data_IF_430399214802
#
_entry.id   IF_430399214802
#
_cell.length_a   1.000
_cell.length_b   1.000
_cell.length_c   1.000
_cell.angle_alpha   90.00
_cell.angle_beta   90.00
_cell.angle_gamma   90.00
#
_symmetry.space_group_name_H-M   'P 1'
#
loop_
_entity.id
_entity.type
_entity.pdbx_description
1 polymer ?
#
# COMPACT_ATOMS: atom_id res chain seq x y z
N UNK A 1 22.40 -27.31 -21.01
CA UNK A 1 21.77 -27.70 -20.07
C UNK A 1 22.80 -28.37 -19.14
N UNK A 2 23.88 -28.85 -19.70
CA UNK A 2 25.50 -29.57 -19.39
C UNK A 2 26.04 -29.43 -18.27
N UNK A 3 26.20 -27.87 -17.98
CA UNK A 3 26.47 -27.37 -16.95
C UNK A 3 26.30 -27.80 -15.43
N UNK A 4 26.66 -28.51 -14.54
CA UNK A 4 26.20 -27.98 -13.26
C UNK A 4 26.32 -26.79 -12.53
N UNK A 5 25.19 -27.10 -11.75
CA UNK A 5 24.39 -25.21 -11.17
C UNK A 5 25.55 -25.01 -10.31
N UNK A 6 26.30 -25.79 -9.29
CA UNK A 6 27.64 -25.88 -8.59
C UNK A 6 28.61 -25.12 -9.37
N UNK A 7 28.36 -25.37 -10.94
CA UNK A 7 29.77 -24.72 -11.63
C UNK A 7 29.25 -23.31 -11.39
N UNK A 8 28.21 -23.04 -12.11
CA UNK A 8 27.68 -21.29 -12.27
C UNK A 8 27.75 -21.03 -11.34
N UNK A 9 27.28 -21.47 -9.87
CA UNK A 9 27.63 -20.73 -8.66
C UNK A 9 28.59 -20.10 -8.69
N UNK A 10 30.23 -21.15 -8.52
CA UNK A 10 31.67 -21.00 -8.73
C UNK A 10 31.47 -19.56 -9.26
N UNK A 11 31.71 -19.75 -10.97
CA UNK A 11 31.98 -18.91 -12.01
C UNK A 11 31.12 -17.35 -11.41
N UNK A 12 29.75 -17.03 -11.36
CA UNK A 12 29.50 -16.16 -10.65
C UNK A 12 29.63 -15.55 -9.71
N UNK A 13 30.42 -16.13 -8.72
CA UNK A 13 30.97 -16.07 -7.26
C UNK A 13 30.14 -14.77 -6.63
N UNK A 14 28.87 -14.98 -6.04
CA UNK A 14 27.60 -14.19 -5.78
C UNK A 14 28.27 -14.20 -4.25
N UNK A 15 28.00 -12.72 -3.45
CA UNK A 15 28.01 -12.75 -1.95
C UNK A 15 27.13 -14.49 -0.94
N UNK A 16 27.75 -15.05 -0.34
CA UNK A 16 27.49 -15.83 0.24
C UNK A 16 26.58 -15.66 1.33
N UNK A 17 25.37 -16.03 1.57
CA UNK A 17 24.72 -15.74 2.40
C UNK A 17 23.69 -17.07 2.67
N UNK A 18 24.06 -17.72 4.13
CA UNK A 18 22.74 -18.74 4.72
C UNK A 18 21.67 -18.83 4.36
N UNK A 19 21.38 -17.89 4.08
CA UNK A 19 19.85 -17.50 4.50
C UNK A 19 18.62 -17.46 3.14
N UNK A 20 19.78 -17.62 1.88
CA UNK A 20 19.02 -17.64 0.45
C UNK A 20 20.24 -18.80 -0.16
N UNK A 21 18.92 -19.11 -1.09
CA UNK A 21 19.74 -19.62 -2.58
C UNK A 21 20.74 -18.85 -3.29
N UNK A 22 21.87 -18.92 -4.06
CA UNK A 22 22.88 -18.05 -4.28
C UNK A 22 22.53 -17.50 -5.77
N UNK A 23 21.58 -17.77 -6.23
CA UNK A 23 21.56 -17.44 -7.21
C UNK A 23 19.98 -16.69 -7.42
N UNK A 24 19.14 -17.49 -7.12
CA UNK A 24 17.50 -17.69 -7.71
C UNK A 24 16.73 -17.81 -6.07
N UNK A 25 15.70 -17.09 -5.72
CA UNK A 25 14.44 -17.22 -4.43
C UNK A 25 13.70 -18.17 -5.05
N UNK A 26 12.70 -17.73 -6.43
CA UNK A 26 11.81 -18.46 -6.67
C UNK A 26 12.36 -19.24 -7.74
N UNK A 27 11.49 -20.64 -7.90
CA UNK A 27 11.95 -21.80 -8.53
C UNK A 27 10.53 -21.70 -9.24
N UNK A 28 10.42 -22.56 -10.19
CA UNK A 28 9.45 -22.65 -11.52
C UNK A 28 9.60 -23.85 -11.71
N UNK A 29 9.06 -25.48 -11.36
CA UNK A 29 9.35 -27.14 -12.21
C UNK A 29 7.85 -27.33 -13.36
N UNK A 30 8.02 -27.69 -13.90
CA UNK A 30 6.95 -27.93 -14.82
C UNK A 30 7.29 -29.84 -14.60
N UNK A 31 6.61 -30.49 -14.61
CA UNK A 31 6.39 -32.13 -14.22
C UNK A 31 5.58 -32.50 -15.62
N UNK A 32 5.72 -32.84 -16.78
CA UNK A 32 4.73 -32.89 -17.62
C UNK A 32 5.28 -34.42 -18.20
N UNK A 33 5.51 -35.63 -17.24
CA UNK A 33 5.53 -36.61 -17.07
C UNK A 33 4.72 -37.37 -16.78
N UNK A 34 3.94 -38.18 -17.52
CA UNK A 34 2.78 -39.34 -17.09
C UNK A 34 3.38 -40.12 -16.12
N UNK A 35 2.66 -40.06 -15.31
CA UNK A 35 3.04 -40.52 -13.85
C UNK A 35 2.64 -42.41 -14.42
N UNK A 36 3.42 -42.83 -14.38
CA UNK A 36 3.40 -44.50 -14.83
C UNK A 36 2.56 -45.15 -13.14
N UNK A 37 1.78 -45.48 -13.33
CA UNK A 37 1.05 -46.26 -11.58
C UNK A 37 2.79 -47.48 -12.01
N UNK A 38 3.14 -47.54 -10.85
CA UNK A 38 3.95 -49.09 -10.84
C UNK A 38 3.09 -49.98 -10.31
N UNK A 39 3.20 -50.95 -11.70
CA UNK A 39 2.34 -52.21 -12.14
C UNK A 39 3.22 -53.36 -10.95
N UNK A 40 2.92 -53.65 -9.66
CA UNK A 40 3.58 -54.88 -9.12
C UNK A 40 2.20 -56.14 -9.46
N UNK A 41 2.45 -57.60 -9.63
CA UNK A 41 1.58 -58.60 -9.70
C UNK A 41 1.40 -59.00 -8.84
N UNK A 42 -0.08 -59.23 -8.40
CA UNK A 42 -1.12 -59.02 -7.19
C UNK A 42 -0.72 -58.26 -5.90
N UNK A 43 -0.62 -56.96 -6.42
CA UNK A 43 -0.71 -56.28 -5.41
C UNK A 43 -1.42 -54.27 -6.34
N UNK A 44 -1.81 -53.68 -6.05
CA UNK A 44 -2.34 -52.72 -6.38
C UNK A 44 -1.66 -51.32 -5.38
N UNK A 45 -0.50 -50.48 -5.78
CA UNK A 45 0.33 -49.91 -5.70
C UNK A 45 -0.66 -48.14 -5.94
N UNK A 46 -0.74 -47.48 -5.24
CA UNK A 46 -1.12 -46.09 -4.88
C UNK A 46 0.07 -45.23 -5.10
N UNK A 47 -0.02 -43.77 -5.03
CA UNK A 47 0.53 -43.02 -4.80
C UNK A 47 -0.33 -42.05 -3.19
N UNK A 48 1.23 -42.23 -2.38
CA UNK A 48 1.11 -41.65 -1.13
C UNK A 48 1.34 -40.56 -0.95
N UNK A 49 0.40 -39.29 -0.69
CA UNK A 49 1.05 -38.26 -0.81
C UNK A 49 2.39 -37.61 1.01
N UNK A 50 3.43 -37.59 0.54
CA UNK A 50 4.51 -37.31 1.49
C UNK A 50 4.46 -35.90 1.74
N UNK A 51 3.73 -34.79 3.06
CA UNK A 51 4.03 -33.59 2.87
C UNK A 51 5.79 -33.17 3.42
N UNK A 52 5.90 -32.59 2.40
CA UNK A 52 7.34 -31.67 3.06
C UNK A 52 7.16 -30.61 3.59
N UNK A 53 7.57 -30.92 5.18
CA UNK A 53 7.62 -29.97 5.92
C UNK A 53 8.19 -28.77 6.11
N UNK A 54 9.05 -28.67 4.86
CA UNK A 54 10.34 -27.64 4.79
C UNK A 54 10.24 -26.79 3.06
N UNK A 55 10.40 -25.83 3.37
CA UNK A 55 10.20 -24.96 2.05
C UNK A 55 12.00 -25.05 1.59
N UNK A 56 12.08 -25.58 0.25
CA UNK A 56 14.07 -25.72 -0.14
C UNK A 56 14.22 -23.55 -0.59
N UNK A 57 13.01 -23.17 -0.83
CA UNK A 57 13.62 -21.36 -1.61
C UNK A 57 12.04 -21.30 -1.19
N UNK A 58 12.24 -19.48 -1.21
CA UNK A 58 11.59 -18.62 -0.79
C UNK A 58 10.38 -19.01 -1.71
N UNK A 59 9.93 -19.38 -2.47
CA UNK A 59 8.43 -19.52 -3.38
C UNK A 59 9.05 -20.82 -4.39
N UNK A 60 8.50 -22.02 -4.19
CA UNK A 60 8.74 -22.74 -5.68
C UNK A 60 7.15 -22.79 -6.35
N UNK A 61 7.10 -23.22 -7.44
CA UNK A 61 5.76 -23.18 -8.28
C UNK A 61 6.16 -24.49 -9.21
N UNK A 62 5.20 -25.58 -8.38
CA UNK A 62 5.28 -27.01 -9.41
C UNK A 62 4.05 -27.52 -10.12
N UNK A 63 4.16 -27.19 -11.15
CA UNK A 63 3.07 -27.31 -12.23
C UNK A 63 3.10 -28.70 -12.85
N UNK A 64 1.85 -29.85 -12.31
CA UNK A 64 1.96 -31.23 -12.58
C UNK A 64 0.43 -31.23 -13.69
N UNK A 65 0.67 -32.30 -14.74
CA UNK A 65 0.09 -32.39 -15.70
C UNK A 65 -1.25 -34.17 -15.18
N UNK A 66 -1.98 -33.66 -14.79
CA UNK A 66 -3.05 -34.79 -14.24
C UNK A 66 -4.06 -34.77 -15.24
N UNK A 67 -5.12 -35.59 -15.21
CA UNK A 67 -6.54 -35.80 -15.86
C UNK A 67 -6.86 -35.07 -16.95
N UNK A 68 -5.77 -34.32 -17.73
CA UNK A 68 -5.99 -33.42 -18.70
C UNK A 68 -5.71 -31.82 -18.39
N UNK A 69 -5.49 -31.41 -17.08
CA UNK A 69 -5.44 -30.67 -16.54
C UNK A 69 -3.91 -30.19 -16.11
N UNK A 70 -3.85 -28.81 -15.73
CA UNK A 70 -2.43 -28.33 -14.83
C UNK A 70 -2.96 -28.32 -13.66
N UNK A 71 -2.26 -28.81 -12.44
CA UNK A 71 -2.54 -27.88 -11.61
C UNK A 71 -1.35 -27.69 -10.55
N UNK A 72 -1.29 -26.30 -10.21
CA UNK A 72 0.05 -25.86 -9.55
C UNK A 72 0.01 -26.43 -8.44
N UNK A 73 0.37 -26.33 -7.69
CA UNK A 73 1.39 -26.72 -6.22
C UNK A 73 2.51 -25.49 -6.15
N UNK A 74 2.27 -24.76 -4.64
CA UNK A 74 3.08 -23.42 -4.16
C UNK A 74 3.32 -23.93 -3.11
N UNK A 75 4.88 -24.20 -3.16
CA UNK A 75 5.27 -24.60 -1.47
C UNK A 75 6.48 -23.38 -1.61
N UNK A 76 6.22 -22.89 -0.19
CA UNK A 76 6.60 -21.40 0.17
C UNK A 76 6.94 -21.44 1.72
N UNK A 77 8.39 -20.46 2.18
CA UNK A 77 8.75 -20.46 3.41
C UNK A 77 7.58 -19.56 4.06
N UNK A 78 6.89 -20.38 5.26
CA UNK A 78 6.54 -19.87 6.33
C UNK A 78 7.06 -18.17 7.25
N UNK A 79 7.93 -18.39 7.19
CA UNK A 79 8.73 -17.31 7.79
C UNK A 79 8.32 -15.88 7.10
N UNK A 80 8.40 -16.27 5.38
CA UNK A 80 8.45 -14.94 4.92
C UNK A 80 7.14 -14.21 4.12
N UNK A 81 6.08 -15.54 3.94
CA UNK A 81 4.94 -15.71 3.45
C UNK A 81 3.94 -16.25 4.19
N UNK A 82 2.52 -15.41 4.24
CA UNK A 82 1.48 -16.32 5.20
C UNK A 82 0.52 -16.83 3.73
N UNK A 83 -0.53 -17.65 4.28
CA UNK A 83 -1.32 -18.35 3.59
C UNK A 83 -2.11 -17.35 2.64
N UNK A 84 -2.65 -16.63 3.45
CA UNK A 84 -3.00 -15.34 2.56
C UNK A 84 -2.67 -14.98 1.32
N UNK A 85 -1.11 -14.50 1.37
CA UNK A 85 -0.59 -13.80 0.68
C UNK A 85 -0.40 -14.69 -0.79
N UNK A 86 -0.21 -16.28 -0.27
CA UNK A 86 0.15 -17.09 -1.45
C UNK A 86 -1.27 -17.17 -2.18
N UNK A 87 -2.26 -17.52 -1.26
CA UNK A 87 -3.73 -17.91 -2.18
C UNK A 87 -4.36 -16.11 -3.10
N UNK A 88 -3.99 -15.61 -2.92
CA UNK A 88 -3.49 -14.11 -3.60
C UNK A 88 -3.02 -13.84 -4.55
N UNK A 89 -1.76 -14.24 -4.33
CA UNK A 89 -0.44 -14.48 -5.36
C UNK A 89 -0.61 -15.89 -6.49
N UNK A 90 -1.66 -16.88 -5.90
CA UNK A 90 -1.79 -17.43 -6.68
C UNK A 90 -3.20 -17.35 -7.64
N UNK A 91 -3.77 -16.48 -7.42
CA UNK A 91 -5.04 -15.66 -7.64
C UNK A 91 -4.45 -14.62 -9.27
N UNK A 92 -3.50 -13.76 -8.90
CA UNK A 92 -3.09 -13.09 -9.71
C UNK A 92 -2.39 -13.87 -10.93
N UNK A 93 -1.86 -14.80 -10.55
CA UNK A 93 -1.18 -15.98 -11.63
C UNK A 93 -2.13 -16.20 -12.28
N UNK A 94 -3.41 -17.34 -11.83
CA UNK A 94 -4.43 -17.23 -12.71
C UNK A 94 -5.10 -16.26 -13.84
N UNK A 95 -4.89 -15.32 -12.90
CA UNK A 95 -5.44 -14.22 -14.09
C UNK A 95 -4.48 -13.77 -14.99
N UNK A 96 -3.53 -13.76 -14.79
CA UNK A 96 -2.45 -13.40 -15.51
C UNK A 96 -2.53 -14.49 -16.94
N UNK A 97 -2.21 -15.91 -16.44
CA UNK A 97 -2.41 -16.79 -17.46
C UNK A 97 -3.51 -17.24 -18.25
N UNK A 98 -4.96 -16.62 -17.55
CA UNK A 98 -6.13 -16.87 -18.42
C UNK A 98 -6.13 -15.48 -19.22
N UNK A 99 -5.97 -14.40 -19.25
CA UNK A 99 -5.50 -13.16 -20.25
C UNK A 99 -4.26 -13.90 -21.08
N UNK A 100 -3.26 -14.82 -20.93
CA UNK A 100 -2.20 -14.81 -22.12
C UNK A 100 -2.73 -15.83 -22.71
N UNK A 101 -3.66 -17.00 -21.99
CA UNK A 101 -4.43 -17.80 -23.39
C UNK A 101 -5.78 -17.04 -23.80
N UNK A 102 -6.56 -16.16 -23.50
CA UNK A 102 -7.26 -15.67 -24.31
C UNK A 102 -6.18 -14.83 -25.61
N UNK A 103 -5.40 -13.90 -25.65
CA UNK A 103 -4.81 -13.21 -26.66
C UNK A 103 -3.11 -13.27 -26.29
N UNK A 104 -2.26 -14.17 -27.08
CA UNK A 104 -1.21 -14.08 -26.37
C UNK A 104 -0.19 -13.02 -27.54
N UNK A 105 -0.72 -12.17 -28.09
CA UNK A 105 0.00 -11.13 -28.36
C UNK A 105 -0.67 -10.00 -27.83
N UNK A 106 -1.76 -9.67 -26.99
CA UNK A 106 -1.45 -8.53 -26.20
C UNK A 106 -0.16 -8.11 -25.09
N UNK A 107 0.18 -6.87 -25.55
CA UNK A 107 1.11 -6.08 -24.37
C UNK A 107 1.29 -6.61 -22.70
N UNK A 108 2.29 -6.94 -22.75
CA UNK A 108 2.27 -7.27 -20.94
C UNK A 108 2.15 -5.93 -20.25
N UNK A 109 1.92 -4.71 -20.21
CA UNK A 109 1.48 -3.84 -19.65
C UNK A 109 0.66 -3.55 -19.59
N UNK A 110 -0.41 -4.26 -20.62
CA UNK A 110 -2.34 -4.42 -20.47
C UNK A 110 -2.63 -5.33 -20.04
N UNK A 111 -1.80 -6.04 -19.49
CA UNK A 111 -2.06 -7.38 -18.60
C UNK A 111 -2.29 -6.62 -16.77
N UNK A 112 -3.60 -7.17 -16.52
CA UNK A 112 -3.80 -6.85 -15.18
C UNK A 112 -3.51 -7.85 -14.43
N UNK A 113 -2.79 -7.74 -13.44
CA UNK A 113 -2.65 -8.57 -12.09
C UNK A 113 -3.67 -8.88 -11.08
N UNK A 114 -4.06 -7.93 -10.92
CA UNK A 114 -5.28 -8.15 -9.60
C UNK A 114 -6.65 -8.43 -10.45
N UNK A 115 -7.13 -9.62 -9.45
CA UNK A 115 -8.50 -9.70 -9.80
C UNK A 115 -9.30 -8.74 -10.11
N UNK A 116 -10.74 -8.63 -10.61
CA UNK A 116 -11.54 -7.33 -10.45
C UNK A 116 -12.36 -7.33 -8.67
N UNK A 117 -12.49 -8.21 -8.14
CA UNK A 117 -12.78 -7.70 -6.27
C UNK A 117 -11.72 -7.10 -5.95
N UNK A 118 -10.43 -7.80 -5.96
CA UNK A 118 -8.99 -6.89 -5.73
C UNK A 118 -9.24 -5.81 -5.93
N UNK A 119 -8.98 -5.78 -7.00
CA UNK A 119 -8.84 -3.76 -7.53
C UNK A 119 -10.20 -3.16 -7.35
N UNK A 120 -11.59 -3.39 -6.73
CA UNK A 120 -12.71 -2.86 -6.13
C UNK A 120 -11.71 -2.37 -4.44
N UNK A 121 -11.45 -3.35 -4.45
CA UNK A 121 -11.25 -3.17 -2.64
C UNK A 121 -10.06 -2.03 -2.62
N UNK A 122 -9.07 -1.93 -3.51
CA UNK A 122 -7.99 -1.62 -3.32
C UNK A 122 -8.45 0.27 -3.64
N UNK A 123 -9.32 -0.11 -5.01
CA UNK A 123 -9.57 1.20 -5.29
C UNK A 123 -10.66 2.09 -4.83
N UNK A 124 -11.32 1.21 -4.10
CA UNK A 124 -13.30 2.07 -3.78
C UNK A 124 -13.03 2.13 -2.42
N UNK A 125 -12.72 0.41 -1.47
CA UNK A 125 -12.94 -0.26 -0.11
C UNK A 125 -11.79 1.05 0.91
N UNK A 126 -10.53 0.63 0.42
CA UNK A 126 -9.29 0.96 1.34
C UNK A 126 -9.57 2.96 0.89
N UNK A 127 -9.86 3.31 -0.05
CA UNK A 127 -10.03 4.61 -0.44
C UNK A 127 -10.98 5.22 -0.48
N UNK A 128 -12.20 4.65 0.31
CA UNK A 128 -13.38 5.62 0.58
C UNK A 128 -12.93 6.66 1.98
N UNK A 129 -12.70 7.77 1.72
CA UNK A 129 -12.83 8.64 2.32
C UNK A 129 -14.32 9.24 2.99
N UNK A 130 -14.37 9.91 3.60
CA UNK A 130 -15.80 10.49 4.10
C UNK A 130 -15.70 11.55 2.92
N UNK A 131 -17.37 12.06 2.34
CA UNK A 131 -17.01 13.45 1.52
C UNK A 131 -16.14 14.44 2.33
N UNK A 132 -15.48 15.02 1.51
CA UNK A 132 -14.75 16.50 1.33
C UNK A 132 -15.76 17.50 2.11
N UNK A 133 -16.01 17.63 3.17
CA UNK A 133 -16.91 18.94 3.63
C UNK A 133 -17.16 19.86 1.92
N UNK A 134 -18.37 20.82 1.97
CA UNK A 134 -18.62 20.89 0.55
C UNK A 134 -17.60 22.58 0.97
N UNK A 135 -16.70 22.36 -0.38
CA UNK A 135 -15.63 23.46 -0.81
C UNK A 135 -15.26 23.83 0.59
N UNK A 136 -13.95 23.71 0.70
CA UNK A 136 -13.27 24.16 1.95
C UNK A 136 -13.24 25.70 2.10
N UNK A 137 -14.44 26.22 2.97
CA UNK A 137 -13.89 27.33 3.31
C UNK A 137 -12.74 27.34 4.36
N UNK A 138 -12.20 28.46 3.93
CA UNK A 138 -10.85 29.04 4.34
C UNK A 138 -11.19 29.24 5.97
N UNK A 139 -10.17 28.77 7.09
CA UNK A 139 -10.23 28.75 8.46
C UNK A 139 -10.50 29.46 8.52
N UNK A 140 -10.00 30.98 8.08
CA UNK A 140 -10.33 31.98 8.98
C UNK A 140 -11.55 32.63 8.50
N UNK A 141 -12.24 32.20 7.37
CA UNK A 141 -13.81 32.19 7.21
C UNK A 141 -14.71 31.61 7.96
N UNK A 142 -13.90 30.31 8.50
CA UNK A 142 -14.82 29.41 9.77
C UNK A 142 -14.75 30.35 10.91
N UNK A 143 -13.80 30.88 10.89
CA UNK A 143 -13.74 31.24 12.34
C UNK A 143 -14.75 32.22 12.46
N UNK A 144 -15.06 33.50 11.27
CA UNK A 144 -15.53 34.89 10.76
C UNK A 144 -17.32 34.18 11.18
N UNK A 145 -17.45 32.55 10.75
CA UNK A 145 -18.61 32.52 10.98
C UNK A 145 -19.27 31.93 12.67
N UNK A 146 -18.36 31.35 12.71
CA UNK A 146 -18.17 30.96 14.03
C UNK A 146 -18.46 32.77 15.26
N UNK A 147 -17.61 33.81 15.21
CA UNK A 147 -17.71 35.02 15.93
C UNK A 147 -18.78 35.61 15.18
N UNK A 148 -19.73 35.26 14.17
CA UNK A 148 -20.87 35.68 13.79
C UNK A 148 -22.05 34.97 14.25
N UNK A 149 -22.12 33.71 14.67
CA UNK A 149 -23.01 33.16 15.25
C UNK A 149 -23.26 32.71 16.69
N UNK A 150 -21.76 32.57 17.03
CA UNK A 150 -21.68 32.58 18.89
C UNK A 150 -20.60 33.48 19.32
N UNK A 151 -20.83 34.60 19.21
CA UNK A 151 -19.54 35.53 19.56
C UNK A 151 -19.60 35.53 20.82
N UNK A 152 -19.98 35.21 22.27
CA UNK A 152 -19.58 35.48 23.14
C UNK A 152 -18.93 33.85 23.49
N UNK A 153 -19.06 32.68 22.52
CA UNK A 153 -18.16 31.32 22.95
C UNK A 153 -16.49 32.08 22.88
N UNK A 154 -16.62 30.96 23.93
CA UNK A 154 -14.75 30.70 24.50
C UNK A 154 -13.86 29.84 23.22
N UNK A 155 -13.14 31.08 22.65
CA UNK A 155 -12.24 30.81 21.67
C UNK A 155 -10.98 29.95 21.76
N UNK A 156 -10.19 31.04 22.71
CA UNK A 156 -9.03 30.48 23.12
C UNK A 156 -8.82 30.81 24.77
N UNK A 157 -8.08 29.96 25.45
CA UNK A 157 -7.51 30.27 26.54
C UNK A 157 -6.30 29.74 27.44
N UNK A 158 -6.02 30.61 28.08
CA UNK A 158 -4.21 30.82 28.02
C UNK A 158 -4.16 31.03 29.79
N UNK A 159 -3.63 30.61 30.32
CA UNK A 159 -3.86 30.68 31.79
C UNK A 159 -5.14 30.98 32.33
N UNK A 160 -5.20 32.59 32.84
CA UNK A 160 -6.09 32.65 33.98
C UNK A 160 -6.90 33.90 32.86
N UNK A 161 -6.63 33.91 31.51
CA UNK A 161 -7.05 34.52 29.98
C UNK A 161 -7.68 33.68 29.73
N UNK A 162 -8.82 34.46 28.68
CA UNK A 162 -9.58 34.14 27.68
C UNK A 162 -10.08 34.75 26.59
N UNK A 163 -10.04 34.67 25.51
CA UNK A 163 -10.96 34.67 24.30
C UNK A 163 -12.01 34.55 23.63
N UNK A 164 -13.15 35.06 23.41
CA UNK A 164 -14.00 35.21 22.81
C UNK A 164 -14.29 35.11 21.52
N UNK A 165 -14.84 34.23 20.79
CA UNK A 165 -14.71 34.49 19.28
C UNK A 165 -14.94 35.39 18.54
N UNK A 166 -15.66 36.73 18.98
CA UNK A 166 -16.05 38.04 18.79
C UNK A 166 -14.60 38.75 18.68
N UNK A 167 -13.85 38.73 20.00
CA UNK A 167 -12.54 39.30 20.56
C UNK A 167 -11.07 38.58 19.76
N UNK A 168 -11.34 37.16 19.78
CA UNK A 168 -10.42 36.63 18.65
C UNK A 168 -10.44 37.26 17.20
N UNK A 169 -11.50 37.20 16.55
CA UNK A 169 -11.71 37.72 15.19
C UNK A 169 -11.48 39.01 15.09
N UNK A 170 -11.64 40.34 16.33
CA UNK A 170 -11.87 41.47 16.03
C UNK A 170 -10.33 41.98 16.21
N UNK A 171 -9.50 40.79 17.12
CA UNK A 171 -8.07 41.13 17.06
C UNK A 171 -7.31 41.02 15.95
N UNK A 172 -8.08 40.03 15.30
CA UNK A 172 -6.98 39.17 14.17
C UNK A 172 -7.54 40.30 13.07
N UNK A 173 -8.77 40.30 12.32
CA UNK A 173 -8.89 41.42 11.76
C UNK A 173 -7.83 42.81 11.81
N UNK A 174 -7.70 43.38 13.27
CA UNK A 174 -7.30 44.18 13.48
C UNK A 174 -5.48 44.25 12.72
N UNK A 175 -5.14 43.05 13.19
CA UNK A 175 -3.72 42.66 12.73
C UNK A 175 -3.44 42.49 11.15
N UNK A 176 -4.79 41.83 10.53
CA UNK A 176 -4.39 42.06 8.75
C UNK A 176 -4.91 43.27 8.15
N UNK A 177 -5.26 44.09 8.42
CA UNK A 177 -5.12 45.28 8.12
C UNK A 177 -4.10 46.03 8.25
N UNK A 178 -3.70 45.91 9.31
CA UNK A 178 -1.99 46.58 9.44
C UNK A 178 -1.23 45.64 9.03
N UNK A 179 -1.49 44.02 8.77
CA UNK A 179 -0.30 43.46 7.56
C UNK A 179 -0.65 43.99 6.44
N UNK A 180 -1.41 43.81 5.38
CA UNK A 180 -2.03 44.01 4.54
C UNK A 180 -1.64 45.66 3.98
N UNK A 181 -1.58 46.75 4.92
CA UNK A 181 -0.57 48.26 4.46
C UNK A 181 0.64 48.20 4.52
N UNK A 182 1.53 47.15 5.49
CA UNK A 182 3.11 46.58 5.30
C UNK A 182 3.08 45.77 3.96
N UNK A 183 1.61 45.66 2.74
CA UNK A 183 2.36 44.68 1.58
C UNK A 183 2.16 43.30 1.36
N UNK A 184 1.91 42.63 2.83
CA UNK A 184 1.17 41.33 2.83
C UNK A 184 -0.25 41.07 2.21
N UNK A 185 -0.19 39.67 1.39
CA UNK A 185 -1.33 39.25 0.17
C UNK A 185 -0.67 37.71 0.15
N UNK A 186 -1.61 37.47 -0.99
CA UNK A 186 -1.44 36.45 -1.27
C UNK A 186 0.15 35.89 -2.00
N UNK A 187 0.45 34.62 -1.34
CA UNK A 187 1.60 33.75 -1.41
C UNK A 187 2.66 34.49 -0.60
N UNK A 188 2.35 35.77 -0.14
CA UNK A 188 3.44 36.11 0.81
C UNK A 188 3.84 36.03 2.42
N UNK A 189 4.89 35.66 2.28
CA UNK A 189 5.06 34.41 3.89
C UNK A 189 5.21 35.73 4.67
N UNK A 190 4.60 34.88 5.78
CA UNK A 190 5.03 36.01 7.07
C UNK A 190 5.49 35.07 8.29
N UNK A 191 6.58 35.79 8.36
CA UNK A 191 7.20 35.10 10.01
C UNK A 191 6.64 35.09 11.62
N UNK A 192 6.22 34.22 11.87
CA UNK A 192 5.30 34.62 13.51
C UNK A 192 5.87 34.08 14.13
N UNK A 193 6.91 34.90 14.80
CA UNK A 193 7.83 34.59 16.17
C UNK A 193 7.46 35.11 17.45
N UNK A 194 6.47 34.17 17.97
CA UNK A 194 5.65 34.61 19.08
C UNK A 194 5.84 32.96 19.75
N UNK A 195 6.24 33.15 21.34
CA UNK A 195 6.01 32.26 22.44
C UNK A 195 4.67 31.70 22.30
N UNK A 196 4.48 30.71 23.04
CA UNK A 196 2.84 30.46 23.23
C UNK A 196 2.18 31.22 24.12
N UNK A 197 0.74 32.00 23.46
CA UNK A 197 0.12 32.94 24.42
C UNK A 197 -1.27 33.30 23.64
N UNK A 198 -2.04 33.89 23.91
CA UNK A 198 -2.88 34.75 22.99
C UNK A 198 -3.03 35.41 21.80
N UNK A 199 -2.00 35.77 21.93
CA UNK A 199 -1.53 36.58 20.55
C UNK A 199 -1.10 36.01 19.54
N UNK A 200 -0.87 33.87 19.89
CA UNK A 200 -0.07 33.31 18.75
C UNK A 200 -1.28 33.07 17.84
N UNK A 201 -3.02 32.59 18.03
CA UNK A 201 -3.54 32.47 17.37
C UNK A 201 -4.25 34.05 16.69
N UNK A 202 -4.11 34.77 17.24
CA UNK A 202 -4.56 36.14 16.72
C UNK A 202 -3.81 36.21 15.79
N UNK A 203 -2.45 35.80 15.83
CA UNK A 203 -1.22 36.44 14.64
C UNK A 203 -1.58 34.97 13.50
N UNK A 204 -1.50 34.11 13.87
CA UNK A 204 -1.64 33.04 12.69
C UNK A 204 -3.07 33.41 12.08
N UNK A 205 -4.49 33.22 12.48
CA UNK A 205 -5.43 34.11 12.20
C UNK A 205 -5.55 35.60 11.23
N UNK A 206 -4.74 36.73 11.58
CA UNK A 206 -4.42 37.50 11.08
C UNK A 206 -3.59 37.35 9.66
N UNK A 207 -2.45 36.54 9.82
CA UNK A 207 -1.73 35.94 8.45
C UNK A 207 -2.61 35.61 7.77
N UNK A 208 -3.32 34.76 7.74
CA UNK A 208 -4.56 34.05 6.83
C UNK A 208 -5.51 34.89 6.28
N UNK A 209 -6.27 36.06 7.16
CA UNK A 209 -7.10 37.27 6.59
C UNK A 209 -6.20 38.35 5.44
N UNK A 210 -4.93 38.10 5.82
CA UNK A 210 -4.41 39.78 5.23
C UNK A 210 -3.84 39.28 3.56
#
# INVERSE_FOLDING_TARGET
>A
QDVPFDRVVEAVNPQRDTAYSPLFQVMLVLQNTPGAAAQMPGLGLQPYPTGSATAKFDLAFEWVERDGRLNLLVEYNTDLFDACTIERLSAHYRQLLGQVARDAKQPLAALQLMEDLERERVLLEWNRSAPLPQAADCVHRLVEARAASHPEACAAVFEERSLSYAELNAQANRLAHHLRDLGVGPDVRVAVCIERSLELPVALLAVLKA
#
